data_IF_874381130024
#
_entry.id   IF_874381130024
#
_cell.length_a   1.000
_cell.length_b   1.000
_cell.length_c   1.000
_cell.angle_alpha   90.00
_cell.angle_beta   90.00
_cell.angle_gamma   90.00
#
_symmetry.space_group_name_H-M   'P 1'
#
loop_
_entity.id
_entity.type
_entity.pdbx_description
1 polymer ?
#
# COMPACT_ATOMS: atom_id res chain seq x y z
N UNK A 1 5.54 -17.98 -17.50
CA UNK A 1 4.80 -17.51 -16.32
C UNK A 1 4.22 -16.71 -16.65
N UNK A 2 2.52 -16.94 -17.16
CA UNK A 2 1.44 -16.00 -17.15
C UNK A 2 1.25 -14.57 -15.58
N UNK A 3 1.21 -13.38 -16.10
CA UNK A 3 1.84 -12.44 -15.11
C UNK A 3 -0.18 -12.46 -14.37
N UNK A 4 -0.58 -12.34 -12.54
CA UNK A 4 -1.83 -12.93 -12.24
C UNK A 4 -2.86 -11.72 -12.13
N UNK A 5 -3.86 -12.20 -12.28
CA UNK A 5 -4.70 -10.62 -12.33
C UNK A 5 -4.85 -9.98 -10.93
N UNK A 6 -5.34 -8.74 -10.87
CA UNK A 6 -5.27 -7.66 -9.86
C UNK A 6 -6.33 -8.34 -8.98
N UNK A 7 -6.17 -8.63 -7.35
CA UNK A 7 -7.47 -9.13 -6.45
C UNK A 7 -7.67 -7.81 -5.88
N UNK A 8 -8.55 -7.21 -5.55
CA UNK A 8 -9.20 -6.13 -4.66
C UNK A 8 -9.69 -6.73 -3.82
N UNK A 9 -9.86 -6.70 -2.53
CA UNK A 9 -10.37 -7.19 -1.33
C UNK A 9 -10.73 -6.54 -0.26
N UNK A 10 -11.84 -6.56 0.33
CA UNK A 10 -12.64 -5.73 1.54
C UNK A 10 -12.60 -6.71 2.79
N UNK A 11 -11.88 -5.75 3.81
CA UNK A 11 -11.20 -6.93 5.39
C UNK A 11 -12.10 -6.34 6.04
N UNK A 12 -12.18 -6.88 7.07
CA UNK A 12 -12.53 -7.17 8.58
C UNK A 12 -12.08 -7.57 9.24
N UNK A 13 -10.69 -6.96 10.20
CA UNK A 13 -9.64 -7.65 10.26
C UNK A 13 -9.31 -8.67 9.46
N UNK A 14 -9.26 -10.03 9.92
CA UNK A 14 -8.74 -11.24 8.72
C UNK A 14 -9.90 -11.66 8.17
N UNK A 15 -11.12 -11.47 8.39
CA UNK A 15 -12.34 -11.50 7.63
C UNK A 15 -12.68 -10.92 6.20
N UNK A 16 -12.60 -11.63 4.84
CA UNK A 16 -12.97 -11.22 3.96
C UNK A 16 -14.45 -10.96 3.53
N UNK A 17 -14.47 -9.66 3.49
CA UNK A 17 -16.09 -9.75 3.20
C UNK A 17 -16.48 -9.19 1.97
N UNK A 18 -15.77 -8.54 0.70
CA UNK A 18 -16.01 -8.39 -0.31
C UNK A 18 -14.38 -8.85 -1.83
N UNK A 19 -14.75 -9.14 -2.43
CA UNK A 19 -13.74 -9.34 -3.33
C UNK A 19 -13.81 -9.10 -4.84
N UNK A 20 -12.75 -8.20 -6.11
CA UNK A 20 -13.12 -7.98 -7.14
C UNK A 20 -11.68 -8.58 -7.93
N UNK A 21 -12.00 -8.81 -8.84
CA UNK A 21 -10.88 -9.45 -9.94
C UNK A 21 -10.96 -8.40 -11.25
N UNK A 22 -9.73 -7.61 -11.19
CA UNK A 22 -9.28 -6.76 -12.59
C UNK A 22 -7.99 -7.29 -13.16
N UNK A 23 -8.28 -8.01 -14.73
CA UNK A 23 -7.40 -8.62 -15.96
C UNK A 23 -6.60 -8.05 -16.03
N UNK A 24 -5.09 -8.10 -16.16
CA UNK A 24 -3.87 -7.13 -16.04
C UNK A 24 -3.93 -7.07 -17.85
N UNK A 25 -4.24 -7.64 -18.20
CA UNK A 25 -4.18 -7.41 -19.47
C UNK A 25 -5.14 -5.99 -20.29
N UNK A 26 -6.16 -6.10 -19.23
CA UNK A 26 -7.25 -4.54 -19.39
C UNK A 26 -6.57 -3.44 -19.24
N UNK A 27 -5.64 -3.41 -18.20
CA UNK A 27 -4.87 -2.55 -17.31
C UNK A 27 -3.59 -2.11 -17.58
N UNK A 28 -2.85 -3.27 -18.30
CA UNK A 28 -1.38 -3.15 -19.05
C UNK A 28 -1.06 -1.99 -19.87
N UNK A 29 -0.20 -1.21 -19.24
CA UNK A 29 0.60 -0.33 -20.15
C UNK A 29 1.66 -0.58 -20.69
N UNK A 30 1.41 -0.21 -22.49
CA UNK A 30 2.20 -0.51 -23.16
C UNK A 30 2.66 0.56 -24.35
N UNK A 31 3.79 1.13 -24.76
CA UNK A 31 4.00 1.88 -25.60
C UNK A 31 2.92 2.45 -26.93
N UNK A 32 3.10 1.17 -27.64
CA UNK A 32 1.84 0.61 -28.52
C UNK A 32 0.64 0.67 -27.89
N UNK A 33 -0.58 1.43 -28.84
CA UNK A 33 -1.87 1.63 -28.24
C UNK A 33 -2.90 0.34 -28.83
N UNK A 34 -2.00 -0.24 -30.16
CA UNK A 34 -2.88 -1.51 -29.90
C UNK A 34 -2.82 -2.46 -29.21
N UNK A 35 -1.60 -2.52 -28.39
CA UNK A 35 -1.20 -3.58 -27.42
C UNK A 35 -1.73 -3.37 -26.13
N UNK A 36 -1.87 -1.92 -25.99
CA UNK A 36 -2.42 -1.21 -24.57
C UNK A 36 -3.61 -1.79 -23.54
N UNK A 37 -4.06 -2.05 -22.71
CA UNK A 37 -4.58 -2.51 -22.17
C UNK A 37 -6.40 -1.29 -22.64
N UNK A 38 -7.80 -1.65 -22.73
CA UNK A 38 -8.61 -0.93 -22.57
C UNK A 38 -9.27 -0.11 -21.64
N UNK A 39 -8.77 0.01 -20.18
CA UNK A 39 -9.35 0.24 -19.39
C UNK A 39 -7.66 1.23 -18.49
N UNK A 40 -6.58 0.99 -19.31
CA UNK A 40 -5.24 1.57 -18.80
C UNK A 40 -5.56 3.02 -18.17
N UNK A 41 -5.59 3.62 -17.39
CA UNK A 41 -5.47 5.24 -16.79
C UNK A 41 -6.83 5.85 -17.23
N UNK A 42 -7.86 5.06 -16.93
CA UNK A 42 -9.26 5.42 -17.42
C UNK A 42 -10.09 5.54 -16.38
N UNK A 43 -10.98 5.82 -15.95
CA UNK A 43 -11.94 5.74 -14.78
C UNK A 43 -12.70 4.41 -15.08
N UNK A 44 -12.81 3.67 -14.13
CA UNK A 44 -13.60 2.54 -14.52
C UNK A 44 -14.09 2.00 -12.80
N UNK A 45 -15.69 1.86 -13.24
CA UNK A 45 -16.22 0.90 -12.16
C UNK A 45 -15.93 -0.48 -12.11
N UNK A 46 -15.45 -0.99 -10.72
CA UNK A 46 -14.90 -2.18 -10.45
C UNK A 46 -16.70 -2.51 -9.64
N UNK A 47 -17.15 -3.77 -9.95
CA UNK A 47 -18.09 -4.34 -9.00
C UNK A 47 -17.36 -5.45 -8.01
N UNK A 48 -17.60 -4.92 -6.82
CA UNK A 48 -17.16 -6.01 -5.67
C UNK A 48 -18.45 -6.93 -5.30
N UNK A 49 -17.65 -8.47 -5.37
CA UNK A 49 -18.43 -9.70 -5.17
C UNK A 49 -18.81 -9.85 -3.50
N UNK A 50 -20.20 -9.45 -2.47
CA UNK A 50 -20.08 -10.34 -1.34
C UNK A 50 -19.27 -11.58 -1.11
N UNK A 51 -18.47 -11.78 -0.20
CA UNK A 51 -18.26 -13.13 0.15
C UNK A 51 -19.41 -13.82 1.13
N UNK A 52 -20.80 -13.38 1.08
CA UNK A 52 -21.58 -13.88 2.11
C UNK A 52 -21.99 -15.35 1.40
N UNK A 53 -22.64 -16.13 2.57
CA UNK A 53 -23.24 -17.49 2.01
C UNK A 53 -24.50 -17.48 1.94
N UNK A 54 -25.60 -15.72 1.30
CA UNK A 54 -26.66 -15.65 0.96
C UNK A 54 -26.51 -15.28 -0.55
N UNK A 55 -25.44 -15.67 -1.14
CA UNK A 55 -25.56 -15.72 -2.90
C UNK A 55 -24.51 -14.21 -2.92
N UNK A 56 -24.32 -14.37 -4.53
CA UNK A 56 -23.11 -13.03 -5.05
C UNK A 56 -24.36 -12.09 -5.15
N UNK A 57 -24.19 -11.11 -3.86
CA UNK A 57 -24.63 -9.64 -3.90
C UNK A 57 -23.38 -9.02 -4.01
N UNK A 58 -23.89 -7.93 -4.66
CA UNK A 58 -22.97 -6.63 -4.95
C UNK A 58 -22.95 -5.86 -3.91
N UNK A 59 -21.52 -6.28 -3.12
CA UNK A 59 -21.08 -5.57 -1.76
C UNK A 59 -21.02 -3.85 -2.14
N UNK A 60 -20.37 -3.47 -2.95
CA UNK A 60 -19.57 -1.92 -3.35
C UNK A 60 -19.16 -2.09 -5.33
N UNK A 61 -19.18 -0.73 -5.22
CA UNK A 61 -18.97 -0.40 -6.48
C UNK A 61 -17.49 0.54 -6.14
N UNK A 62 -16.16 0.03 -7.25
CA UNK A 62 -15.24 1.16 -6.78
C UNK A 62 -15.17 2.08 -8.09
N UNK A 63 -15.42 3.63 -7.84
CA UNK A 63 -14.50 4.03 -9.47
C UNK A 63 -12.89 4.35 -9.30
N UNK A 64 -12.42 3.35 -9.83
CA UNK A 64 -11.00 3.44 -10.09
C UNK A 64 -10.29 3.88 -11.44
N UNK A 65 -9.25 4.80 -11.33
CA UNK A 65 -8.15 4.61 -12.12
C UNK A 65 -6.92 3.57 -12.24
N UNK A 66 -6.80 2.65 -12.67
CA UNK A 66 -5.60 1.31 -12.74
C UNK A 66 -4.78 1.66 -13.85
N UNK A 67 -3.69 1.35 -13.27
CA UNK A 67 -2.44 1.07 -14.07
C UNK A 67 -1.65 -0.05 -14.15
N UNK A 68 -1.05 -0.45 -14.86
CA UNK A 68 -0.20 -1.80 -14.84
C UNK A 68 0.96 -1.90 -15.70
N UNK A 69 2.47 -1.26 -15.54
CA UNK A 69 2.98 -0.89 -16.10
C UNK A 69 4.69 -1.35 -15.44
N UNK A 70 5.58 -1.08 -16.59
CA UNK A 70 6.97 -0.69 -16.07
C UNK A 70 7.41 0.39 -15.30
N UNK A 71 8.50 0.20 -14.43
CA UNK A 71 8.58 1.29 -13.62
C UNK A 71 8.63 2.49 -14.02
N UNK A 72 10.12 2.56 -15.20
CA UNK A 72 9.99 3.52 -16.46
C UNK A 72 9.03 4.10 -17.35
N UNK A 73 8.07 3.92 -17.23
CA UNK A 73 7.03 4.46 -17.58
C UNK A 73 5.78 5.15 -16.63
N UNK A 74 6.29 5.23 -15.32
CA UNK A 74 5.87 5.35 -14.34
C UNK A 74 4.90 7.33 -14.48
N UNK A 75 6.14 8.38 -15.07
CA UNK A 75 5.67 9.14 -15.55
C UNK A 75 4.67 9.77 -16.64
N UNK A 76 4.25 8.52 -17.50
CA UNK A 76 2.85 8.38 -17.71
C UNK A 76 1.65 7.99 -17.23
N UNK A 77 1.88 7.54 -16.03
CA UNK A 77 0.62 7.36 -15.27
C UNK A 77 0.65 8.68 -14.27
N UNK A 78 1.64 9.43 -13.97
CA UNK A 78 1.40 10.57 -13.04
C UNK A 78 0.63 11.43 -13.66
N UNK A 79 1.13 12.13 -15.51
CA UNK A 79 0.39 12.08 -16.02
C UNK A 79 -1.22 12.41 -16.23
N UNK A 80 -1.57 11.24 -16.36
CA UNK A 80 -3.09 10.89 -16.24
C UNK A 80 -3.58 10.93 -14.75
N UNK A 81 -3.35 10.76 -13.83
CA UNK A 81 -3.75 11.28 -12.60
C UNK A 81 -3.83 12.87 -12.35
N UNK A 82 -3.17 13.37 -12.77
CA UNK A 82 -3.13 15.25 -12.68
C UNK A 82 -4.36 15.51 -12.90
N UNK A 83 -4.87 16.82 -11.39
CA UNK A 83 -3.86 16.84 -10.97
C UNK A 83 -3.95 16.08 -9.31
N UNK A 84 -4.70 14.76 -9.24
CA UNK A 84 -4.24 13.93 -8.42
C UNK A 84 -2.60 13.77 -7.81
N UNK A 85 -2.38 13.74 -7.05
CA UNK A 85 -0.84 13.09 -6.39
C UNK A 85 -0.80 11.89 -5.92
N UNK A 86 0.36 11.38 -5.99
CA UNK A 86 0.96 10.02 -5.31
C UNK A 86 0.85 10.00 -4.02
N UNK A 87 0.47 9.50 -2.99
CA UNK A 87 0.47 9.22 -1.37
C UNK A 87 1.09 7.88 -1.14
N UNK A 88 1.85 8.26 -0.45
CA UNK A 88 2.56 6.50 0.13
C UNK A 88 2.58 6.82 2.11
N UNK A 89 2.11 5.89 2.60
CA UNK A 89 2.40 5.86 4.24
C UNK A 89 3.50 4.82 4.61
N UNK A 90 4.36 5.53 5.18
CA UNK A 90 5.29 4.94 5.65
C UNK A 90 5.23 4.92 7.47
N UNK A 91 5.27 3.31 7.77
CA UNK A 91 4.90 2.94 9.00
C UNK A 91 6.31 2.58 9.79
N UNK A 92 5.82 2.28 11.14
CA UNK A 92 7.54 2.79 11.88
C UNK A 92 6.83 2.10 13.06
N UNK A 93 7.33 0.66 13.66
CA UNK A 93 6.96 0.35 15.12
C UNK A 93 7.81 0.76 15.81
N UNK A 94 7.60 1.17 16.89
CA UNK A 94 8.44 1.67 18.40
C UNK A 94 8.54 0.21 19.37
N UNK A 95 9.68 -0.34 19.37
CA UNK A 95 9.48 -1.27 20.70
C UNK A 95 9.75 -1.35 21.68
N UNK A 96 9.27 -1.67 22.83
CA UNK A 96 9.54 -1.58 24.23
C UNK A 96 9.72 -3.24 24.58
N UNK A 97 10.43 -3.88 25.33
CA UNK A 97 11.05 -4.68 25.65
C UNK A 97 10.86 -5.01 27.57
N UNK A 98 10.08 -6.24 28.33
CA UNK A 98 10.27 -6.32 29.52
C UNK A 98 10.98 -7.17 30.05
N UNK A 99 11.90 -7.73 30.89
CA UNK A 99 12.65 -9.18 31.13
C UNK A 99 11.47 -9.64 31.81
N UNK A 100 11.16 -9.09 32.59
CA UNK A 100 10.39 -9.60 33.88
C UNK A 100 8.36 -9.19 33.55
N UNK A 101 7.85 -10.07 33.88
CA UNK A 101 6.09 -9.72 34.22
C UNK A 101 6.34 -9.02 35.55
N UNK A 102 5.96 -7.59 35.55
CA UNK A 102 6.14 -6.58 36.53
C UNK A 102 6.97 -5.36 36.74
N UNK A 103 7.85 -5.90 35.96
CA UNK A 103 8.93 -4.62 35.67
C UNK A 103 8.61 -3.44 35.01
N UNK A 104 9.44 -2.57 34.78
CA UNK A 104 9.30 -1.35 33.59
C UNK A 104 9.58 -1.91 32.47
N UNK A 105 8.62 -1.38 31.08
CA UNK A 105 8.93 -1.68 30.06
C UNK A 105 10.50 -0.47 29.64
N UNK A 106 11.36 -1.53 29.29
CA UNK A 106 12.68 -0.30 28.68
C UNK A 106 12.63 -0.01 27.14
N UNK A 107 13.19 0.97 26.68
CA UNK A 107 13.24 0.82 25.24
C UNK A 107 14.11 -0.05 24.73
N UNK A 108 14.23 -0.91 23.63
CA UNK A 108 14.90 -1.64 22.64
C UNK A 108 15.68 -1.02 22.38
N UNK A 109 17.39 -1.35 23.09
CA UNK A 109 18.42 -1.19 22.39
C UNK A 109 18.72 -1.38 20.41
N UNK A 110 19.71 -0.35 20.38
CA UNK A 110 20.13 -0.77 18.69
C UNK A 110 21.34 -1.31 18.35
N UNK A 111 21.85 -2.29 19.65
CA UNK A 111 22.72 -3.16 19.74
C UNK A 111 22.06 -4.53 19.34
N UNK A 112 22.16 -4.72 18.35
CA UNK A 112 22.29 -6.68 18.11
C UNK A 112 20.59 -7.08 17.74
N UNK A 113 20.22 -7.73 18.77
CA UNK A 113 18.71 -8.95 18.64
C UNK A 113 17.59 -7.96 18.31
N UNK A 114 17.51 -6.30 18.94
CA UNK A 114 16.06 -6.01 19.44
C UNK A 114 15.91 -4.38 18.93
N UNK A 115 15.49 -4.22 18.03
CA UNK A 115 15.14 -3.16 16.86
C UNK A 115 14.62 -2.44 17.46
N UNK A 116 15.14 -0.81 18.16
CA UNK A 116 14.03 -0.32 18.48
C UNK A 116 12.58 0.20 17.56
N UNK A 117 13.20 0.49 16.42
CA UNK A 117 11.94 1.16 15.38
C UNK A 117 12.00 -0.37 14.28
N UNK A 118 11.21 -0.71 14.10
CA UNK A 118 10.92 -1.58 12.90
C UNK A 118 9.73 -1.90 12.19
N UNK A 119 9.90 -2.81 10.85
CA UNK A 119 8.64 -2.96 9.96
C UNK A 119 7.85 -3.74 11.14
N UNK A 120 6.87 -4.09 10.77
CA UNK A 120 5.11 -5.36 11.05
C UNK A 120 6.05 -6.59 11.05
N UNK A 121 7.25 -7.18 10.34
CA UNK A 121 7.76 -8.26 10.45
C UNK A 121 9.09 -8.63 11.48
N UNK A 122 9.70 -7.41 12.17
CA UNK A 122 10.35 -6.88 13.22
C UNK A 122 11.93 -7.50 12.92
N UNK A 123 11.90 -8.21 11.25
CA UNK A 123 12.55 -8.03 10.57
C UNK A 123 14.13 -7.05 10.65
N UNK A 124 13.31 -5.83 10.08
CA UNK A 124 14.51 -4.90 9.37
C UNK A 124 14.36 -3.77 10.61
N UNK A 125 15.59 -2.99 10.40
CA UNK A 125 15.83 -1.97 11.67
C UNK A 125 15.15 -0.47 10.55
N UNK A 126 14.54 -0.13 11.37
CA UNK A 126 13.64 1.29 10.50
C UNK A 126 13.82 2.52 11.43
N UNK A 127 14.80 3.23 11.32
CA UNK A 127 15.10 4.41 12.33
C UNK A 127 14.56 5.32 11.64
N UNK A 128 13.44 6.16 12.06
CA UNK A 128 12.68 7.20 11.54
C UNK A 128 13.40 8.40 10.74
N UNK A 129 14.71 8.66 11.65
CA UNK A 129 15.35 10.11 11.53
C UNK A 129 16.07 9.56 10.07
N UNK A 130 16.40 8.43 9.84
CA UNK A 130 17.49 7.78 8.94
C UNK A 130 17.21 7.79 7.84
N UNK A 131 15.77 7.43 7.14
CA UNK A 131 14.73 7.34 5.77
C UNK A 131 15.26 8.40 4.98
N UNK A 132 16.21 7.65 4.26
CA UNK A 132 16.25 8.55 2.91
C UNK A 132 14.86 8.03 1.64
N UNK A 133 14.51 9.71 1.23
CA UNK A 133 13.33 9.05 0.33
C UNK A 133 14.07 8.53 -1.23
N UNK A 134 13.29 8.60 -1.99
CA UNK A 134 13.36 8.39 -3.35
C UNK A 134 13.34 9.63 -4.14
N UNK A 135 14.39 10.20 -5.25
CA UNK A 135 14.30 10.89 -6.15
C UNK A 135 13.13 11.42 -6.56
N UNK A 136 12.06 12.75 -6.01
CA UNK A 136 11.09 13.30 -6.41
C UNK A 136 9.98 13.18 -4.75
N UNK A 137 10.41 12.46 -4.22
CA UNK A 137 9.50 12.30 -3.28
C UNK A 137 9.96 13.20 -1.97
N UNK A 138 8.83 14.04 -1.10
CA UNK A 138 8.94 14.81 -0.37
C UNK A 138 7.92 14.42 1.53
N UNK A 139 8.61 14.31 2.57
CA UNK A 139 8.09 14.51 3.50
C UNK A 139 6.78 15.21 3.47
N UNK A 140 5.30 15.02 3.78
CA UNK A 140 4.13 15.98 4.01
C UNK A 140 3.97 16.33 5.12
N UNK A 141 4.31 15.05 6.56
CA UNK A 141 4.49 15.77 7.73
C UNK A 141 5.45 14.90 8.42
N UNK A 142 5.49 15.06 9.99
CA UNK A 142 6.88 14.63 10.58
C UNK A 142 5.62 13.24 11.01
N UNK A 143 6.64 12.15 11.67
CA UNK A 143 5.78 10.91 12.05
C UNK A 143 4.96 11.11 13.26
N UNK A 144 3.63 10.55 13.31
CA UNK A 144 2.72 10.83 13.91
C UNK A 144 2.49 9.55 15.14
N UNK A 145 2.41 9.58 16.13
CA UNK A 145 1.67 7.82 16.63
C UNK A 145 0.10 7.79 16.16
N UNK A 146 -0.23 6.74 15.68
CA UNK A 146 -2.31 6.34 15.97
C UNK A 146 -2.10 5.49 16.22
N UNK A 147 -3.64 4.87 16.79
CA UNK A 147 -4.19 4.31 17.50
C UNK A 147 -3.50 2.74 16.89
N UNK A 148 -3.00 2.58 15.81
CA UNK A 148 -2.49 1.41 15.00
C UNK A 148 -0.90 1.29 14.81
N UNK A 149 -0.48 2.44 15.06
CA UNK A 149 1.27 2.51 14.60
C UNK A 149 1.77 3.50 14.49
N UNK A 150 2.70 3.62 13.89
CA UNK A 150 3.40 5.45 13.84
C UNK A 150 3.19 5.34 12.36
N UNK A 151 2.67 6.72 11.96
CA UNK A 151 2.48 7.19 10.11
C UNK A 151 3.31 8.24 9.98
N UNK A 152 3.63 8.17 8.78
CA UNK A 152 3.98 9.26 8.42
C UNK A 152 3.65 9.19 6.28
N UNK A 153 2.97 10.23 5.95
CA UNK A 153 2.59 10.60 5.05
C UNK A 153 3.59 11.48 3.95
N UNK A 154 3.52 10.42 2.39
CA UNK A 154 4.82 11.01 1.65
C UNK A 154 4.04 11.26 0.79
N UNK A 155 4.21 12.54 0.00
CA UNK A 155 3.59 12.58 -1.52
C UNK A 155 4.80 13.13 -2.53
N UNK A 156 4.68 12.11 -3.93
CA UNK A 156 5.32 11.74 -4.94
C UNK A 156 5.09 13.20 -5.63
N UNK A 157 5.82 14.50 -5.91
CA UNK A 157 6.08 15.36 -7.04
C UNK A 157 6.06 14.55 -8.20
#
# INVERSE_FOLDING_TARGET
MSIPDVVITMNDGEHLLAHAKVRVNEILYVKDAICRGIFTGRLSSVVMKSVSSKGETTAAVLELRMWFGKAHHRGNWERIIEPGRIHYMAEVFENEWCSTIGSRWQASDDSGERYRWTDESRAINLDPSALLLPDGWTFQVKFRVITEGTLLELCGC
#
